data_IF_852323210573
#
_entry.id   IF_852323210573
#
_cell.length_a   1.000
_cell.length_b   1.000
_cell.length_c   1.000
_cell.angle_alpha   90.00
_cell.angle_beta   90.00
_cell.angle_gamma   90.00
#
_symmetry.space_group_name_H-M   'P 1'
#
loop_
_entity.id
_entity.type
_entity.pdbx_description
1 polymer ?
#
# COMPACT_ATOMS: atom_id res chain seq x y z
N UNK A 1 14.65 -4.44 -11.66
CA UNK A 1 14.21 -3.28 -12.77
C UNK A 1 14.05 -2.13 -12.07
N UNK A 2 15.08 -1.23 -12.67
CA UNK A 2 14.58 0.31 -11.67
C UNK A 2 13.41 1.18 -12.46
N UNK A 3 13.11 0.67 -13.39
CA UNK A 3 11.71 1.57 -14.49
C UNK A 3 10.34 1.13 -13.61
N UNK A 4 10.17 0.19 -13.06
CA UNK A 4 9.28 -0.35 -12.14
C UNK A 4 8.83 0.19 -11.13
N UNK A 5 9.61 0.64 -10.30
CA UNK A 5 9.85 1.57 -9.43
C UNK A 5 9.62 2.88 -9.42
N UNK A 6 10.05 3.69 -9.95
CA UNK A 6 9.66 5.30 -9.93
C UNK A 6 8.07 5.26 -10.38
N UNK A 7 7.56 4.64 -11.30
CA UNK A 7 6.28 4.41 -11.60
C UNK A 7 4.96 4.30 -10.60
N UNK A 8 5.12 3.11 -9.86
CA UNK A 8 4.38 3.07 -9.02
C UNK A 8 4.44 4.04 -7.82
N UNK A 9 5.73 4.18 -7.48
CA UNK A 9 6.09 5.10 -5.97
C UNK A 9 5.72 6.62 -6.83
N UNK A 10 6.01 7.51 -7.75
CA UNK A 10 5.97 8.83 -7.64
C UNK A 10 4.74 9.24 -8.74
N UNK A 11 4.52 8.16 -9.97
CA UNK A 11 3.70 8.76 -11.07
C UNK A 11 2.48 8.34 -10.82
N UNK A 12 2.11 6.89 -10.18
CA UNK A 12 0.81 6.78 -9.90
C UNK A 12 0.09 7.00 -8.59
N UNK A 13 0.70 7.61 -7.75
CA UNK A 13 -0.03 8.51 -6.37
C UNK A 13 -0.72 9.49 -7.21
N UNK A 14 0.04 10.33 -7.71
CA UNK A 14 -0.56 11.61 -8.06
C UNK A 14 -1.53 11.29 -9.09
N UNK A 15 -1.84 10.76 -10.00
CA UNK A 15 -2.45 10.36 -10.78
C UNK A 15 -4.06 9.70 -10.09
N UNK A 16 -3.53 8.60 -8.88
CA UNK A 16 -5.06 8.09 -8.22
C UNK A 16 -5.43 9.34 -7.39
N UNK A 17 -4.48 10.21 -6.92
CA UNK A 17 -4.69 11.16 -6.10
C UNK A 17 -6.32 12.22 -6.96
N UNK A 18 -5.64 12.58 -7.83
CA UNK A 18 -6.41 13.43 -8.58
C UNK A 18 -7.94 12.52 -9.57
N UNK A 19 -7.68 11.74 -9.03
CA UNK A 19 -9.12 10.58 -9.36
C UNK A 19 -9.74 10.73 -8.02
N UNK A 20 -9.09 10.89 -6.91
CA UNK A 20 -10.33 10.90 -5.87
C UNK A 20 -9.85 9.53 -5.03
N UNK A 21 -9.17 8.47 -5.37
CA UNK A 21 -8.92 7.14 -5.29
C UNK A 21 -8.57 7.04 -3.21
N UNK A 22 -9.42 6.57 -2.19
CA UNK A 22 -9.37 7.12 -0.87
C UNK A 22 -8.45 5.90 -0.78
N UNK A 23 -7.93 5.22 -1.03
CA UNK A 23 -6.93 4.31 -0.38
C UNK A 23 -5.68 3.87 -1.69
N UNK A 24 -4.68 3.28 -1.12
CA UNK A 24 -4.00 2.53 -2.07
C UNK A 24 -2.93 1.90 -1.66
N UNK A 25 -2.31 0.97 -2.28
CA UNK A 25 -2.12 -0.23 -1.47
C UNK A 25 -0.42 -0.47 -2.59
N UNK A 26 0.26 -0.84 -1.98
CA UNK A 26 1.75 -1.06 -2.61
C UNK A 26 1.85 -1.92 -1.43
N UNK A 27 2.67 -3.60 -2.61
CA UNK A 27 3.42 -4.73 -2.06
C UNK A 27 4.03 -4.91 -2.87
N UNK A 28 5.68 -4.39 -1.67
CA UNK A 28 6.79 -4.91 -1.69
C UNK A 28 7.34 -5.93 -1.37
N UNK A 29 7.56 -7.37 -2.20
CA UNK A 29 7.91 -8.23 -2.08
C UNK A 29 9.87 -8.25 -2.11
N UNK A 30 10.30 -7.24 -2.43
CA UNK A 30 11.50 -7.22 -2.44
C UNK A 30 11.84 -6.96 -0.80
N UNK A 31 11.35 -5.57 -0.18
CA UNK A 31 11.56 -5.29 0.46
C UNK A 31 10.66 -5.87 1.90
N UNK A 32 9.85 -7.44 1.47
CA UNK A 32 8.84 -7.73 2.85
C UNK A 32 8.21 -7.00 3.26
N UNK A 33 7.76 -5.81 2.58
CA UNK A 33 6.27 -5.16 3.07
C UNK A 33 5.28 -4.81 2.27
N UNK A 34 4.49 -3.96 2.69
CA UNK A 34 3.17 -3.39 2.22
C UNK A 34 2.74 -2.04 2.73
N UNK A 35 2.53 -1.27 2.16
CA UNK A 35 2.57 0.09 2.00
C UNK A 35 0.92 0.52 1.66
N UNK A 36 0.07 0.96 3.13
CA UNK A 36 -1.10 1.46 2.31
C UNK A 36 -1.28 3.37 2.91
N UNK A 37 -1.57 3.80 1.53
CA UNK A 37 -2.24 5.20 1.20
C UNK A 37 -3.30 5.74 1.18
N UNK A 38 -4.01 6.18 2.25
CA UNK A 38 -4.76 6.85 2.55
C UNK A 38 -4.75 8.63 2.12
N UNK A 39 -5.88 8.97 1.01
CA UNK A 39 -5.37 10.20 0.58
C UNK A 39 -6.39 11.63 1.39
N UNK A 40 -5.46 12.12 2.03
CA UNK A 40 -6.13 13.46 2.63
C UNK A 40 -5.56 14.63 1.93
N UNK A 41 -6.50 15.51 1.39
CA UNK A 41 -6.13 16.78 1.47
C UNK A 41 -5.37 16.62 -0.37
N UNK A 42 -6.16 15.64 -1.26
CA UNK A 42 -4.96 15.68 -2.63
C UNK A 42 -3.99 14.97 -2.26
N UNK A 43 -2.96 14.39 -1.15
CA UNK A 43 -2.20 13.46 -0.96
C UNK A 43 -2.16 12.37 -0.32
N UNK A 44 -1.38 11.21 -1.01
CA UNK A 44 -1.54 9.92 0.03
C UNK A 44 -0.67 10.09 1.02
N UNK A 45 -1.11 9.97 2.26
CA UNK A 45 0.01 9.31 3.76
C UNK A 45 -0.17 7.95 3.85
N UNK A 46 0.98 7.44 3.45
CA UNK A 46 1.62 6.44 3.35
C UNK A 46 2.02 5.54 4.63
N UNK A 47 1.64 4.47 5.35
CA UNK A 47 1.71 3.43 6.14
C UNK A 47 2.42 2.31 5.68
N UNK A 48 3.38 2.11 6.72
CA UNK A 48 4.37 0.67 5.99
C UNK A 48 3.85 -0.22 7.14
N UNK A 49 3.78 -1.57 7.02
CA UNK A 49 3.55 -3.09 7.40
C UNK A 49 4.04 -3.78 6.94
N UNK A 50 4.96 -4.67 7.92
CA UNK A 50 5.75 -5.45 7.83
C UNK A 50 5.29 -6.69 8.65
N UNK A 51 5.73 -8.19 8.06
CA UNK A 51 5.64 -9.18 9.04
C UNK A 51 4.11 -9.89 9.34
N UNK A 52 3.77 -10.12 10.73
CA UNK A 52 2.89 -10.40 11.47
C UNK A 52 1.94 -8.99 11.44
N UNK A 53 2.34 -7.58 11.40
CA UNK A 53 1.41 -6.53 11.38
C UNK A 53 0.18 -6.48 10.59
N UNK A 54 -1.33 -6.53 11.34
CA UNK A 54 -2.30 -6.36 11.04
C UNK A 54 -2.65 -4.99 10.24
N UNK A 55 -2.71 -5.43 9.02
CA UNK A 55 -3.15 -3.88 7.64
C UNK A 55 -4.26 -3.69 8.25
N UNK A 56 -3.79 -1.64 8.25
CA UNK A 56 -5.14 -1.21 8.84
C UNK A 56 -5.87 -0.39 7.32
N UNK A 57 -7.13 -0.99 7.05
CA UNK A 57 -7.86 -0.37 5.89
C UNK A 57 -8.80 0.61 6.07
N UNK A 58 -9.05 1.95 6.01
CA UNK A 58 -10.19 2.33 6.34
C UNK A 58 -11.38 2.00 5.73
N UNK A 59 -11.27 1.88 3.96
CA UNK A 59 -11.97 1.08 3.38
C UNK A 59 -12.86 0.05 3.64
N UNK A 60 -11.94 -0.66 4.15
CA UNK A 60 -12.52 -2.05 4.60
C UNK A 60 -12.07 -2.57 6.13
N UNK A 61 -12.86 -2.02 6.92
CA UNK A 61 -12.26 -2.34 8.16
C UNK A 61 -12.52 -3.12 8.62
N UNK A 62 -13.24 -4.81 8.22
CA UNK A 62 -13.13 -6.08 8.65
C UNK A 62 -12.38 -6.49 8.14
N UNK A 63 -11.17 -6.31 7.32
CA UNK A 63 -10.37 -7.28 6.81
C UNK A 63 -8.65 -7.37 7.67
N UNK A 64 -8.76 -8.54 8.36
CA UNK A 64 -7.78 -9.03 9.10
C UNK A 64 -6.83 -9.83 8.10
N UNK A 65 -5.77 -8.90 7.31
CA UNK A 65 -4.81 -9.51 6.76
C UNK A 65 -3.34 -9.06 7.43
N UNK A 66 -2.47 -9.98 7.34
CA UNK A 66 -1.11 -9.50 8.11
C UNK A 66 -0.23 -9.13 6.64
N UNK A 67 0.67 -8.39 6.55
CA UNK A 67 1.48 -8.24 5.64
C UNK A 67 2.21 -9.60 5.27
N UNK A 68 2.94 -10.43 5.33
CA UNK A 68 3.27 -11.33 5.74
C UNK A 68 2.16 -12.28 4.54
N UNK A 69 0.94 -12.52 5.11
CA UNK A 69 0.23 -13.33 4.26
C UNK A 69 -0.44 -12.78 2.85
N UNK A 70 -0.05 -11.07 2.79
CA UNK A 70 -0.24 -10.65 1.67
C UNK A 70 1.01 -10.75 0.55
N UNK A 71 2.14 -11.22 1.58
CA UNK A 71 3.66 -11.21 0.65
C UNK A 71 3.52 -12.99 0.28
N UNK A 72 2.42 -13.63 0.70
CA UNK A 72 2.36 -14.94 0.21
C UNK A 72 3.67 -15.99 1.00
N UNK A 73 4.06 -15.13 2.49
CA UNK A 73 4.89 -15.41 3.60
C UNK A 73 3.88 -16.07 4.61
N UNK A 74 3.66 -17.72 4.59
CA UNK A 74 3.00 -17.90 5.54
C UNK A 74 2.17 -19.18 5.01
N UNK A 75 2.83 -20.55 4.60
CA UNK A 75 2.12 -21.52 4.43
C UNK A 75 3.68 -22.38 4.85
#
# INVERSE_FOLDING_TARGET
DKKSYDRDYVKKPAEYATRGIPEYWIIDPVKALVKIGILIDDSYQFQDFTGNQVLQSPTFPGLKLTAAQVLGEGT
#
